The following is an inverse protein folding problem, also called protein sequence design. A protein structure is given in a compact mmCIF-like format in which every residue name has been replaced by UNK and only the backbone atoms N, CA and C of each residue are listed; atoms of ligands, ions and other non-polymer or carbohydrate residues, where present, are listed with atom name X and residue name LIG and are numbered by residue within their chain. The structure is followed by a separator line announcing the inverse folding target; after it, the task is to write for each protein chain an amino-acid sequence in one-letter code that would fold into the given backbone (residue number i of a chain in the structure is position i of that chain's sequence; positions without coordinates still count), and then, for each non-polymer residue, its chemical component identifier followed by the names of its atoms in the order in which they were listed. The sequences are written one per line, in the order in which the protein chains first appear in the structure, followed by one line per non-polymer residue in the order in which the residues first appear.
data_IF_226639040252
#
_entry.id   IF_226639040252
#
_cell.length_a   1.000
_cell.length_b   1.000
_cell.length_c   1.000
_cell.angle_alpha   90.00
_cell.angle_beta   90.00
_cell.angle_gamma   90.00
#
_symmetry.space_group_name_H-M   'P 1'
#
loop_
_entity.id
_entity.type
_entity.pdbx_description
1 polymer ?
#
# COMPACT_ATOMS: atom_id res chain seq x y z
N UNK A 1 -66.55 -15.25 67.96
CA UNK A 1 -66.40 -16.24 67.17
C UNK A 1 -64.99 -16.10 66.84
N UNK A 2 -64.21 -16.57 67.14
CA UNK A 2 -63.31 -17.57 67.00
C UNK A 2 -63.01 -18.04 65.39
N UNK A 3 -61.88 -17.34 64.93
CA UNK A 3 -60.56 -18.12 64.74
C UNK A 3 -59.05 -17.60 63.94
N UNK A 4 -58.62 -17.52 65.02
CA UNK A 4 -56.97 -17.67 64.32
C UNK A 4 -56.26 -18.00 63.16
N UNK A 5 -54.81 -17.82 62.52
CA UNK A 5 -54.17 -17.93 61.39
C UNK A 5 -52.84 -17.46 61.43
N UNK A 6 -51.91 -17.89 62.37
CA UNK A 6 -50.65 -18.07 61.52
C UNK A 6 -49.94 -17.62 60.71
N UNK A 7 -48.71 -16.98 61.90
CA UNK A 7 -47.65 -15.70 60.74
C UNK A 7 -47.06 -17.14 60.33
N UNK A 8 -46.22 -16.99 58.66
CA UNK A 8 -44.86 -17.51 58.06
C UNK A 8 -44.39 -16.57 57.98
N UNK A 9 -43.21 -16.68 58.89
CA UNK A 9 -42.01 -16.12 58.30
C UNK A 9 -41.31 -16.72 57.10
N UNK A 10 -41.00 -15.82 56.22
CA UNK A 10 -40.30 -16.08 54.76
C UNK A 10 -39.04 -15.65 54.89
N UNK A 11 -37.76 -16.29 55.22
CA UNK A 11 -36.66 -16.32 55.30
C UNK A 11 -36.44 -15.78 54.05
N UNK A 12 -35.65 -14.58 52.99
CA UNK A 12 -35.31 -14.09 52.57
C UNK A 12 -33.10 -14.53 52.71
N UNK A 13 -33.25 -15.57 51.81
CA UNK A 13 -31.78 -15.79 51.69
C UNK A 13 -31.44 -14.97 50.54
N UNK A 14 -30.65 -14.26 50.93
CA UNK A 14 -29.78 -13.57 49.84
C UNK A 14 -28.34 -14.05 49.41
N UNK A 15 -28.71 -14.13 48.20
CA UNK A 15 -27.84 -15.30 47.50
C UNK A 15 -26.56 -14.18 46.97
N UNK A 16 -25.60 -13.70 47.61
CA UNK A 16 -24.70 -12.40 47.02
C UNK A 16 -23.39 -13.37 46.20
N UNK A 17 -24.17 -13.39 44.63
CA UNK A 17 -23.40 -13.58 43.66
C UNK A 17 -22.61 -12.30 43.73
N UNK A 18 -21.01 -13.13 44.07
CA UNK A 18 -19.81 -12.64 43.82
C UNK A 18 -19.67 -13.06 42.12
N UNK A 19 -19.85 -12.04 41.26
CA UNK A 19 -19.11 -12.18 39.84
C UNK A 19 -17.99 -11.42 40.10
N UNK A 20 -17.17 -12.56 39.65
CA UNK A 20 -15.65 -12.57 39.48
C UNK A 20 -15.28 -12.18 38.00
N UNK A 21 -15.35 -10.74 37.32
CA UNK A 21 -14.81 -10.11 36.01
C UNK A 21 -13.54 -10.37 36.05
N UNK A 22 -13.44 -11.89 35.37
CA UNK A 22 -12.42 -11.60 34.58
C UNK A 22 -11.68 -11.43 33.46
N UNK A 23 -11.36 -10.21 33.43
CA UNK A 23 -10.53 -9.57 32.83
C UNK A 23 -9.48 -10.40 32.12
N UNK A 24 -10.82 -10.96 30.90
CA UNK A 24 -9.40 -11.43 30.16
C UNK A 24 -8.93 -10.34 29.45
N UNK A 25 -7.37 -9.95 29.50
CA UNK A 25 -6.24 -9.48 28.90
C UNK A 25 -6.69 -9.64 27.37
N UNK A 26 -6.85 -9.34 26.65
CA UNK A 26 -7.05 -9.04 25.15
C UNK A 26 -5.37 -9.25 24.77
N UNK A 27 -4.85 -10.38 24.51
CA UNK A 27 -3.77 -11.05 24.39
C UNK A 27 -3.48 -9.81 23.12
N UNK A 28 -2.22 -9.10 23.37
CA UNK A 28 -1.65 -8.49 21.70
C UNK A 28 -1.35 -9.53 21.29
N UNK A 29 -2.45 -9.75 20.22
CA UNK A 29 -1.92 -10.66 19.12
C UNK A 29 -0.65 -10.20 18.64
N UNK A 30 0.47 -10.81 17.98
CA UNK A 30 1.67 -10.36 17.81
C UNK A 30 1.32 -10.17 16.35
N UNK A 31 2.17 -8.56 16.34
CA UNK A 31 2.25 -8.36 15.10
C UNK A 31 2.75 -8.72 14.26
N UNK A 32 2.09 -9.10 13.03
CA UNK A 32 2.63 -9.71 12.24
C UNK A 32 3.85 -9.57 11.63
N UNK A 33 4.75 -10.10 11.77
CA UNK A 33 6.49 -9.18 11.49
C UNK A 33 6.13 -9.18 9.68
N UNK A 34 6.47 -8.59 9.41
CA UNK A 34 7.05 -8.15 7.84
C UNK A 34 7.98 -8.83 7.55
N UNK A 35 7.49 -9.52 6.38
CA UNK A 35 7.99 -10.45 5.65
C UNK A 35 9.71 -9.03 5.05
N UNK A 36 10.79 -9.47 5.28
CA UNK A 36 11.38 -8.39 4.47
C UNK A 36 12.89 -9.41 3.76
N UNK A 37 13.04 -9.16 2.60
CA UNK A 37 13.59 -9.67 1.46
C UNK A 37 14.70 -8.75 0.88
N UNK A 38 15.54 -8.36 1.45
CA UNK A 38 16.67 -7.45 0.72
C UNK A 38 16.77 -7.19 -0.47
N UNK A 39 17.45 -8.63 -0.71
CA UNK A 39 17.54 -8.93 -2.57
C UNK A 39 16.61 -8.56 -3.31
N UNK A 40 14.93 -9.34 -2.85
CA UNK A 40 14.30 -9.24 -3.61
C UNK A 40 13.83 -7.47 -4.03
N UNK A 41 13.76 -7.01 -2.97
CA UNK A 41 13.53 -5.34 -2.66
C UNK A 41 14.52 -4.67 -3.85
N UNK A 42 15.95 -5.00 -4.03
CA UNK A 42 16.50 -4.24 -4.56
C UNK A 42 16.11 -4.56 -6.14
N UNK A 43 15.92 -5.54 -6.57
CA UNK A 43 15.91 -6.73 -7.66
C UNK A 43 14.30 -5.86 -8.48
N UNK A 44 13.44 -6.07 -7.03
CA UNK A 44 11.77 -5.09 -7.85
C UNK A 44 12.70 -3.75 -8.39
N UNK A 45 12.83 -3.06 -7.26
CA UNK A 45 12.84 -1.21 -7.49
C UNK A 45 13.93 -1.01 -9.10
N UNK A 46 14.70 -2.47 -9.44
CA UNK A 46 15.99 -2.22 -10.72
C UNK A 46 14.80 -2.74 -11.65
N UNK A 47 14.15 -3.95 -11.87
CA UNK A 47 13.07 -4.06 -12.74
C UNK A 47 12.18 -3.11 -13.19
N UNK A 48 11.59 -2.79 -12.01
CA UNK A 48 10.46 -1.97 -12.48
C UNK A 48 10.71 -0.44 -13.25
N UNK A 49 12.00 0.21 -13.00
CA UNK A 49 12.44 0.85 -13.78
C UNK A 49 12.70 0.41 -15.38
N UNK A 50 13.44 -0.14 -15.55
CA UNK A 50 13.88 -1.46 -16.67
C UNK A 50 12.53 -1.62 -17.82
N UNK A 51 11.51 -1.73 -17.08
CA UNK A 51 9.94 -1.84 -17.26
C UNK A 51 9.34 -1.10 -18.13
N UNK A 52 9.41 0.24 -17.39
CA UNK A 52 9.54 1.69 -17.82
C UNK A 52 9.96 2.05 -19.08
N UNK A 53 11.57 1.74 -19.15
CA UNK A 53 11.89 1.73 -20.38
C UNK A 53 11.66 1.03 -21.64
N UNK A 54 11.65 -0.68 -21.54
CA UNK A 54 10.64 -1.75 -22.21
C UNK A 54 9.52 -1.19 -22.72
N UNK A 55 8.34 -0.49 -21.68
CA UNK A 55 6.80 0.44 -22.45
C UNK A 55 7.27 1.69 -23.15
N UNK A 56 8.03 2.14 -22.91
CA UNK A 56 8.97 3.31 -24.12
C UNK A 56 9.19 3.24 -25.19
N UNK A 57 9.61 1.71 -24.90
CA UNK A 57 10.73 1.12 -26.39
C UNK A 57 12.38 1.60 -26.31
N UNK A 58 12.68 2.35 -25.05
CA UNK A 58 14.08 2.56 -24.91
C UNK A 58 15.05 1.60 -24.87
N UNK A 59 15.34 0.70 -25.96
CA UNK A 59 15.96 -0.31 -25.66
C UNK A 59 17.74 0.21 -25.65
N UNK A 60 18.01 0.92 -25.78
CA UNK A 60 19.01 1.85 -25.30
C UNK A 60 19.41 1.74 -23.26
N UNK A 61 18.41 2.41 -22.77
CA UNK A 61 18.18 2.78 -21.42
C UNK A 61 18.26 1.46 -20.78
N UNK A 62 17.72 0.14 -21.26
CA UNK A 62 17.23 -1.51 -21.13
C UNK A 62 18.73 -1.80 -20.82
N UNK A 63 19.88 -1.61 -22.39
CA UNK A 63 21.07 -2.18 -22.51
C UNK A 63 22.03 -1.24 -21.33
N UNK A 64 21.96 -0.36 -20.85
CA UNK A 64 22.68 0.60 -19.98
C UNK A 64 22.27 -0.25 -18.54
N UNK A 65 21.00 -0.65 -18.20
CA UNK A 65 20.58 -1.09 -16.81
C UNK A 65 20.84 -2.46 -16.47
N UNK A 66 21.07 -3.27 -17.77
CA UNK A 66 21.16 -4.33 -17.74
C UNK A 66 22.30 -5.55 -17.09
N UNK A 67 23.89 -4.51 -16.65
CA UNK A 67 24.46 -5.17 -15.76
C UNK A 67 23.78 -4.98 -14.55
N UNK A 68 23.65 -4.15 -13.61
CA UNK A 68 22.73 -3.77 -12.68
C UNK A 68 21.67 -4.81 -12.34
N UNK A 69 20.72 -4.83 -13.43
CA UNK A 69 19.51 -5.76 -13.22
C UNK A 69 20.01 -7.54 -13.18
N UNK A 70 21.08 -7.43 -14.11
CA UNK A 70 21.60 -9.14 -14.12
C UNK A 70 22.27 -9.14 -12.98
N UNK A 71 22.50 -8.14 -12.09
CA UNK A 71 23.50 -8.91 -10.50
C UNK A 71 22.46 -8.56 -9.63
N UNK A 72 21.64 -7.82 -9.76
CA UNK A 72 20.43 -7.98 -8.50
C UNK A 72 19.18 -9.00 -8.54
N UNK A 73 18.76 -9.97 -10.08
CA UNK A 73 18.35 -10.54 -10.09
C UNK A 73 19.22 -12.18 -9.78
N UNK A 74 20.63 -12.42 -10.22
CA UNK A 74 21.24 -12.98 -9.13
C UNK A 74 21.52 -13.29 -7.75
N UNK A 75 21.22 -11.85 -7.12
CA UNK A 75 21.61 -11.99 -5.64
C UNK A 75 20.01 -12.72 -5.36
N UNK A 76 18.71 -13.01 -5.65
CA UNK A 76 17.73 -13.57 -5.00
C UNK A 76 18.15 -15.02 -5.40
N UNK A 77 18.09 -15.82 -4.10
CA UNK A 77 18.94 -17.23 -4.17
C UNK A 77 18.15 -17.80 -3.12
N UNK A 78 17.46 -19.19 -3.51
CA UNK A 78 17.02 -19.94 -2.33
C UNK A 78 17.69 -19.71 -0.82
N UNK A 79 19.06 -19.59 -0.86
CA UNK A 79 19.54 -19.22 0.14
C UNK A 79 19.39 -17.75 1.14
N UNK A 80 18.87 -16.69 0.41
CA UNK A 80 17.97 -15.09 0.60
C UNK A 80 16.59 -15.53 0.85
N UNK A 81 16.19 -16.91 0.74
CA UNK A 81 14.75 -16.48 0.95
C UNK A 81 14.45 -16.60 3.00
N UNK A 82 13.44 -15.55 3.42
CA UNK A 82 13.28 -15.62 4.77
C UNK A 82 12.66 -16.77 5.29
N UNK A 83 13.07 -17.31 6.29
CA UNK A 83 12.27 -18.19 7.10
C UNK A 83 10.77 -18.27 7.56
N UNK A 84 10.43 -16.41 7.33
CA UNK A 84 9.16 -16.55 7.65
C UNK A 84 8.17 -16.37 6.79
N UNK A 85 8.56 -16.41 5.34
CA UNK A 85 8.00 -16.95 3.94
C UNK A 85 6.53 -17.11 3.77
N UNK A 86 5.40 -16.61 3.47
CA UNK A 86 3.93 -16.98 3.51
C UNK A 86 3.68 -18.36 2.70
N UNK A 87 4.31 -18.62 1.57
CA UNK A 87 4.50 -19.56 0.47
C UNK A 87 5.24 -20.39 0.21
N UNK A 88 6.16 -20.84 0.79
CA UNK A 88 7.17 -21.52 0.46
C UNK A 88 7.67 -22.16 -0.53
N UNK A 89 6.50 -23.12 -0.64
CA UNK A 89 6.35 -23.37 -2.04
C UNK A 89 6.10 -23.08 -3.51
N UNK A 90 5.62 -22.37 -3.73
CA UNK A 90 5.10 -21.18 -4.39
C UNK A 90 6.63 -19.90 -4.60
N UNK A 91 7.26 -19.85 -3.91
CA UNK A 91 8.52 -18.95 -4.03
C UNK A 91 9.82 -19.90 -4.63
N UNK A 92 9.71 -21.48 -4.13
CA UNK A 92 10.57 -21.99 -4.95
C UNK A 92 10.00 -22.09 -6.63
N UNK A 93 8.95 -22.32 -7.21
CA UNK A 93 8.67 -22.41 -7.94
C UNK A 93 8.63 -20.96 -8.82
N UNK A 94 8.66 -19.46 -8.31
CA UNK A 94 8.81 -18.27 -8.85
C UNK A 94 10.17 -18.24 -8.94
N UNK A 95 11.03 -19.17 -8.14
CA UNK A 95 12.47 -18.49 -8.18
C UNK A 95 13.31 -19.39 -9.40
N UNK A 96 12.54 -20.26 -9.87
CA UNK A 96 13.00 -21.14 -10.78
C UNK A 96 12.85 -20.08 -12.07
N UNK A 97 11.71 -19.57 -12.57
CA UNK A 97 11.41 -18.76 -13.16
C UNK A 97 12.13 -17.65 -13.61
N UNK A 98 12.38 -16.64 -12.28
CA UNK A 98 13.05 -16.07 -12.42
C UNK A 98 14.66 -16.37 -12.96
N UNK A 99 15.13 -17.52 -12.07
CA UNK A 99 16.33 -17.80 -12.78
C UNK A 99 16.08 -18.14 -14.34
N UNK A 100 15.14 -18.81 -14.99
CA UNK A 100 15.27 -18.47 -16.17
C UNK A 100 14.99 -17.77 -17.11
N UNK A 101 14.48 -16.62 -16.36
CA UNK A 101 14.52 -14.90 -17.13
C UNK A 101 15.93 -14.43 -16.82
N UNK A 102 16.23 -14.14 -15.95
CA UNK A 102 17.81 -13.42 -15.65
C UNK A 102 18.76 -14.68 -16.85
N UNK A 103 18.87 -15.76 -16.94
CA UNK A 103 19.60 -16.35 -18.04
C UNK A 103 19.46 -15.96 -19.05
N UNK A 104 18.18 -16.10 -19.82
CA UNK A 104 17.42 -15.30 -21.39
C UNK A 104 18.63 -14.28 -21.02
N UNK A 105 18.40 -12.89 -20.05
CA UNK A 105 18.45 -11.74 -20.47
C UNK A 105 20.21 -11.66 -20.36
N UNK A 106 20.51 -12.80 -19.99
CA UNK A 106 22.70 -12.67 -19.84
C UNK A 106 22.56 -13.21 -21.45
N UNK A 107 21.59 -13.15 -22.43
CA UNK A 107 22.09 -13.72 -23.80
C UNK A 107 23.09 -12.68 -24.34
N UNK A 108 24.02 -12.65 -24.98
CA UNK A 108 25.11 -11.68 -25.72
C UNK A 108 24.62 -11.37 -27.01
N UNK A 109 23.13 -12.16 -27.51
CA UNK A 109 23.29 -11.99 -28.97
C UNK A 109 21.16 -11.21 -28.83
N UNK A 110 20.69 -10.72 -28.09
CA UNK A 110 19.68 -10.79 -27.79
C UNK A 110 19.05 -9.19 -28.81
N UNK A 111 18.37 -9.43 -29.72
CA UNK A 111 17.61 -8.46 -30.49
C UNK A 111 16.63 -7.45 -30.07
N UNK A 112 16.43 -6.15 -30.32
CA UNK A 112 15.65 -5.64 -29.16
C UNK A 112 14.37 -5.87 -28.85
N UNK A 113 13.61 -6.76 -29.55
CA UNK A 113 12.20 -7.12 -29.43
C UNK A 113 12.53 -8.49 -28.49
N UNK A 114 13.13 -9.00 -28.51
CA UNK A 114 13.74 -10.34 -27.76
C UNK A 114 13.84 -9.31 -26.10
N UNK A 115 14.61 -8.52 -25.90
CA UNK A 115 15.11 -7.78 -24.78
C UNK A 115 13.86 -7.71 -24.20
N UNK A 116 13.26 -6.50 -24.86
CA UNK A 116 11.98 -5.80 -24.15
C UNK A 116 11.02 -6.91 -23.53
N UNK A 117 11.04 -8.37 -24.77
CA UNK A 117 9.76 -9.25 -24.14
C UNK A 117 9.95 -10.00 -23.13
N UNK A 118 11.93 -10.27 -22.82
CA UNK A 118 12.21 -10.64 -21.86
C UNK A 118 11.77 -9.82 -20.36
N UNK A 119 12.00 -8.65 -20.13
CA UNK A 119 11.91 -7.41 -19.10
C UNK A 119 10.89 -7.19 -18.85
N UNK A 120 10.00 -7.04 -19.75
CA UNK A 120 7.98 -7.00 -19.54
C UNK A 120 7.46 -8.05 -18.72
N UNK A 121 8.47 -9.88 -19.14
CA UNK A 121 8.10 -10.91 -18.97
C UNK A 121 8.98 -11.12 -16.93
N UNK A 122 9.41 -10.28 -16.66
CA UNK A 122 10.45 -10.14 -15.55
C UNK A 122 9.54 -9.59 -14.29
N UNK A 123 8.67 -8.15 -14.48
CA UNK A 123 8.36 -7.89 -13.67
C UNK A 123 7.20 -8.70 -12.72
N UNK A 124 6.29 -9.24 -13.72
CA UNK A 124 5.41 -9.95 -13.34
C UNK A 124 5.81 -11.03 -12.48
N UNK A 125 6.87 -12.16 -12.84
CA UNK A 125 7.48 -12.96 -12.04
C UNK A 125 7.81 -12.45 -10.47
N UNK A 126 8.10 -11.36 -10.49
CA UNK A 126 8.98 -10.67 -9.43
C UNK A 126 7.71 -10.31 -8.60
N UNK A 127 7.01 -10.12 -9.12
CA UNK A 127 5.45 -9.41 -8.58
C UNK A 127 4.94 -10.53 -7.63
N UNK A 128 4.84 -11.75 -8.17
CA UNK A 128 4.23 -13.17 -8.05
C UNK A 128 5.41 -13.32 -6.67
N UNK A 129 6.58 -13.23 -6.79
CA UNK A 129 7.16 -13.97 -5.66
C UNK A 129 7.26 -12.80 -4.44
N UNK A 130 7.16 -11.63 -4.89
CA UNK A 130 6.84 -10.53 -3.55
C UNK A 130 5.40 -11.12 -2.72
N UNK A 131 4.53 -11.46 -3.66
CA UNK A 131 3.14 -11.75 -3.12
C UNK A 131 3.32 -13.11 -2.37
N UNK A 132 4.21 -14.16 -2.94
CA UNK A 132 4.28 -15.43 -2.43
C UNK A 132 4.99 -15.69 -0.93
N UNK A 133 6.14 -14.47 -0.98
CA UNK A 133 7.01 -14.07 0.21
C UNK A 133 5.97 -13.31 1.20
N UNK A 134 4.98 -13.05 1.09
CA UNK A 134 4.27 -12.27 1.98
C UNK A 134 5.15 -10.80 2.22
N UNK A 135 5.66 -10.53 1.70
CA UNK A 135 6.25 -9.16 1.21
C UNK A 135 5.21 -8.16 0.97
N UNK A 136 4.77 -6.86 1.55
CA UNK A 136 3.78 -5.79 0.89
C UNK A 136 4.27 -5.80 -0.45
N UNK A 137 3.80 -5.35 -1.27
CA UNK A 137 3.77 -5.63 -2.70
C UNK A 137 4.56 -3.31 -2.76
N UNK A 138 5.60 -3.41 -3.07
CA UNK A 138 6.58 -2.20 -3.18
C UNK A 138 5.96 -1.46 -4.37
N UNK A 139 5.74 -2.16 -5.87
CA UNK A 139 5.54 -1.55 -7.08
C UNK A 139 3.93 -2.63 -7.63
N UNK A 140 3.51 -2.33 -8.47
CA UNK A 140 2.56 -2.89 -9.05
C UNK A 140 1.07 -2.72 -8.86
N UNK A 141 1.37 -1.61 -8.27
CA UNK A 141 -0.43 -1.04 -7.84
C UNK A 141 -0.17 0.18 -8.59
N UNK A 142 0.32 0.79 -9.92
CA UNK A 142 0.33 1.58 -10.43
C UNK A 142 -1.11 2.14 -11.17
N UNK A 143 -1.69 3.52 -10.50
CA UNK A 143 -2.81 4.12 -10.72
C UNK A 143 -2.63 4.63 -12.31
N UNK A 144 -3.83 5.58 -12.61
CA UNK A 144 -3.56 6.01 -14.11
C UNK A 144 -2.89 7.60 -13.98
N UNK A 145 -2.46 7.93 -12.48
CA UNK A 145 -1.93 9.27 -12.18
C UNK A 145 -0.59 8.85 -11.92
N UNK A 146 0.39 8.05 -11.96
CA UNK A 146 1.44 7.31 -11.60
C UNK A 146 1.82 7.07 -10.26
N UNK A 147 0.44 7.41 -9.66
CA UNK A 147 0.60 6.88 -8.43
C UNK A 147 0.34 5.47 -7.92
N UNK A 148 0.37 4.64 -6.48
CA UNK A 148 0.37 3.41 -6.15
C UNK A 148 -0.88 3.47 -5.65
N UNK A 149 -1.30 2.47 -5.87
CA UNK A 149 -3.04 2.36 -5.47
C UNK A 149 -3.38 1.45 -4.39
N UNK A 150 -3.84 1.83 -2.95
CA UNK A 150 -3.74 1.13 -1.53
C UNK A 150 -5.69 0.83 -1.58
N UNK A 151 -6.31 -0.32 -1.44
CA UNK A 151 -7.50 -0.93 -0.91
C UNK A 151 -8.11 0.51 -0.07
N UNK A 152 -9.05 0.05 0.35
CA UNK A 152 -9.54 1.04 1.19
C UNK A 152 -10.60 0.11 1.64
N UNK A 153 -11.00 0.62 3.01
CA UNK A 153 -11.79 -0.69 3.85
C UNK A 153 -12.61 0.08 4.81
N UNK A 154 -14.05 -0.49 4.89
CA UNK A 154 -14.57 0.28 5.76
C UNK A 154 -14.30 -0.38 7.28
N UNK A 155 -15.12 0.00 8.33
CA UNK A 155 -14.61 -0.13 9.73
C UNK A 155 -15.33 -1.59 10.14
N UNK A 156 -15.69 -2.41 9.11
CA UNK A 156 -16.19 -3.72 9.19
C UNK A 156 -14.66 -4.45 8.43
N UNK A 157 -14.20 -4.09 7.66
CA UNK A 157 -13.15 -4.92 7.16
C UNK A 157 -13.07 -4.98 5.67
N UNK A 158 -14.05 -4.77 5.17
CA UNK A 158 -14.33 -4.85 3.61
C UNK A 158 -14.07 -3.95 2.69
N UNK A 159 -13.65 -4.12 1.50
CA UNK A 159 -13.26 -3.34 0.65
C UNK A 159 -13.78 -2.47 0.27
N UNK A 160 -13.79 -0.93 0.11
CA UNK A 160 -15.10 0.01 -0.22
C UNK A 160 -14.74 0.72 -1.46
N UNK A 161 -13.62 0.65 -1.68
CA UNK A 161 -12.89 1.90 -3.02
C UNK A 161 -11.24 1.37 -2.49
N UNK A 162 -10.39 2.39 -3.69
CA UNK A 162 -9.42 2.17 -3.63
C UNK A 162 -8.95 3.90 -3.50
N UNK A 163 -7.57 4.17 -3.40
CA UNK A 163 -6.77 5.40 -2.80
C UNK A 163 -5.96 5.26 -3.91
N UNK A 164 -4.98 5.49 -4.99
CA UNK A 164 -3.95 6.45 -5.69
C UNK A 164 -3.22 7.47 -4.70
N UNK A 165 -2.19 7.13 -4.54
CA UNK A 165 -1.19 8.04 -3.71
C UNK A 165 0.40 8.31 -4.49
N UNK A 166 0.10 9.52 -4.68
CA UNK A 166 1.26 9.67 -5.16
C UNK A 166 2.46 10.72 -4.20
N UNK A 167 3.57 10.76 -4.05
CA UNK A 167 4.30 11.33 -3.22
C UNK A 167 5.30 12.11 -4.50
N UNK A 168 5.55 13.57 -4.72
CA UNK A 168 6.82 14.11 -5.44
C UNK A 168 7.79 13.85 -4.81
N UNK A 169 9.22 13.50 -5.34
CA UNK A 169 10.28 13.58 -4.31
C UNK A 169 11.10 14.94 -4.55
N UNK A 170 10.33 16.16 -5.34
CA UNK A 170 11.01 17.17 -5.57
C UNK A 170 10.47 18.04 -4.19
N UNK A 171 9.00 18.29 -4.80
CA UNK A 171 8.59 18.94 -3.66
C UNK A 171 8.28 18.41 -2.32
N UNK A 172 7.89 17.01 -2.35
CA UNK A 172 7.42 16.30 -0.90
C UNK A 172 5.78 16.50 -0.95
N UNK A 173 5.14 16.75 -2.12
CA UNK A 173 3.76 16.80 -1.90
C UNK A 173 3.17 15.35 -2.20
N UNK A 174 1.89 15.30 -1.95
CA UNK A 174 0.91 14.03 -2.14
C UNK A 174 0.18 14.45 -2.84
N UNK A 175 -0.42 13.50 -3.99
CA UNK A 175 -1.49 13.63 -4.28
C UNK A 175 -2.23 12.52 -3.91
N UNK A 176 -3.80 12.19 -3.88
CA UNK A 176 -4.29 10.96 -3.58
C UNK A 176 -6.03 10.97 -4.36
N UNK A 177 -6.18 10.31 -5.32
CA UNK A 177 -7.65 9.84 -6.06
C UNK A 177 -8.15 8.89 -5.38
N UNK A 178 -9.57 8.81 -5.21
CA UNK A 178 -9.98 8.09 -4.87
C UNK A 178 -11.07 7.42 -5.93
N UNK A 179 -11.15 6.32 -5.98
CA UNK A 179 -12.24 5.36 -6.68
C UNK A 179 -12.83 4.08 -5.41
N UNK A 180 -14.37 4.12 -6.11
CA UNK A 180 -14.99 3.33 -5.82
C UNK A 180 -14.98 1.84 -6.35
N UNK A 181 -15.15 0.79 -5.47
CA UNK A 181 -14.55 -0.50 -5.65
C UNK A 181 -13.13 -0.77 -5.44
N UNK A 182 -12.73 -1.88 -7.06
CA UNK A 182 -11.81 -1.88 -7.25
C UNK A 182 -10.56 -0.81 -8.72
N UNK A 183 -9.75 -1.30 -8.71
CA UNK A 183 -8.67 -0.88 -9.92
C UNK A 183 -10.11 -1.13 -10.97
N UNK A 184 -9.63 0.88 -11.52
CA UNK A 184 -10.58 1.01 -12.80
C UNK A 184 -12.27 1.55 -11.91
N UNK A 185 -12.49 1.83 -11.08
CA UNK A 185 -13.92 1.76 -10.31
C UNK A 185 -13.86 3.77 -10.47
N UNK A 186 -15.36 3.63 -10.34
CA UNK A 186 -15.86 5.33 -10.47
C UNK A 186 -15.54 5.79 -9.69
N UNK A 187 -15.08 7.20 -9.98
CA UNK A 187 -14.71 8.19 -8.95
C UNK A 187 -15.02 8.25 -7.94
N UNK A 188 -14.56 8.37 -6.60
CA UNK A 188 -15.54 8.36 -5.51
C UNK A 188 -15.51 10.03 -4.38
N UNK A 189 -16.22 10.67 -5.02
CA UNK A 189 -15.94 12.04 -4.78
C UNK A 189 -16.99 12.51 -3.22
N UNK A 190 -15.83 12.99 -3.22
CA UNK A 190 -16.26 13.41 -1.29
C UNK A 190 -16.55 15.30 -1.51
N UNK A 191 -17.39 15.95 -0.53
CA UNK A 191 -17.53 17.46 -0.71
C UNK A 191 -16.31 17.76 -0.73
N UNK A 192 -15.89 19.10 -1.70
CA UNK A 192 -14.80 20.14 -1.41
C UNK A 192 -14.34 20.53 -0.61
N UNK A 193 -15.01 20.18 1.24
CA UNK A 193 -15.00 20.98 2.39
C UNK A 193 -14.19 19.43 2.91
N UNK A 194 -14.37 18.56 2.86
CA UNK A 194 -13.72 17.24 3.26
C UNK A 194 -12.47 17.16 3.30
N UNK A 195 -11.81 16.62 4.41
CA UNK A 195 -10.14 16.13 4.13
C UNK A 195 -9.79 15.08 4.47
N UNK A 196 -8.90 14.10 3.78
CA UNK A 196 -8.40 13.03 4.34
C UNK A 196 -6.86 13.26 5.15
N UNK A 197 -6.48 12.64 5.69
CA UNK A 197 -5.86 12.51 7.00
C UNK A 197 -4.78 11.12 6.66
N UNK A 198 -3.68 11.93 6.32
CA UNK A 198 -2.46 10.70 6.19
C UNK A 198 -1.34 10.42 7.10
N UNK A 199 -1.74 9.54 8.27
CA UNK A 199 -0.91 9.40 9.70
C UNK A 199 0.33 8.82 9.20
N UNK A 200 1.70 9.21 9.80
CA UNK A 200 3.03 8.05 9.55
C UNK A 200 3.45 7.84 11.17
N UNK A 201 2.57 6.64 11.54
CA UNK A 201 3.00 6.25 12.78
C UNK A 201 4.28 6.26 13.10
N UNK A 202 5.43 5.78 12.30
CA UNK A 202 6.93 5.77 12.81
C UNK A 202 7.26 6.88 12.81
N UNK A 203 6.89 8.30 12.28
CA UNK A 203 7.49 9.76 12.74
C UNK A 203 6.68 10.49 13.45
N UNK A 204 5.32 9.79 13.87
CA UNK A 204 4.33 10.63 14.87
C UNK A 204 4.44 11.43 14.34
N UNK A 205 3.83 11.55 12.92
CA UNK A 205 3.39 12.83 12.10
C UNK A 205 2.14 12.10 11.15
N UNK A 206 1.11 13.44 11.20
CA UNK A 206 -0.13 13.63 10.08
C UNK A 206 -0.03 14.68 9.25
N UNK A 207 -0.26 14.21 8.13
CA UNK A 207 -0.61 15.36 7.22
C UNK A 207 -1.81 15.29 6.70
N UNK A 208 -2.45 16.52 6.49
CA UNK A 208 -4.19 16.64 6.26
C UNK A 208 -4.12 17.19 4.40
N UNK A 209 -4.26 16.20 3.63
CA UNK A 209 -4.84 16.93 2.38
C UNK A 209 -6.57 17.21 2.39
N UNK A 210 -6.33 18.39 0.96
CA UNK A 210 -7.23 19.21 1.02
C UNK A 210 -7.38 19.41 -0.34
N UNK A 211 -8.59 20.17 -0.85
CA UNK A 211 -8.82 20.84 -2.22
C UNK A 211 -8.04 22.12 -2.21
N UNK A 212 -6.83 22.04 -3.02
CA UNK A 212 -6.46 23.23 -3.23
C UNK A 212 -7.39 24.62 -3.70
N UNK A 213 -8.54 24.46 -4.62
CA UNK A 213 -9.46 25.31 -4.80
C UNK A 213 -10.92 24.40 -4.67
N UNK A 214 -11.42 25.05 -4.11
CA UNK A 214 -13.32 24.51 -4.25
C UNK A 214 -14.21 25.09 -4.99
N UNK A 215 -13.25 25.60 -6.23
CA UNK A 215 -14.56 26.30 -7.37
C UNK A 215 -13.58 25.50 -8.51
N UNK A 216 -12.31 25.59 -8.87
CA UNK A 216 -11.46 24.89 -9.72
C UNK A 216 -10.77 24.27 -9.43
N UNK A 217 -10.82 23.33 -8.66
CA UNK A 217 -9.61 21.95 -8.25
C UNK A 217 -9.30 21.04 -9.33
N UNK A 218 -7.94 21.70 -9.98
CA UNK A 218 -7.00 20.81 -11.32
C UNK A 218 -6.43 20.06 -10.20
N UNK A 219 -6.16 19.21 -11.43
CA UNK A 219 -5.05 18.02 -11.31
C UNK A 219 -3.62 17.79 -12.22
N UNK A 220 -3.14 17.27 -12.07
CA UNK A 220 -1.28 17.44 -12.60
C UNK A 220 -1.87 17.53 -14.88
N UNK A 221 -3.19 17.31 -14.57
CA UNK A 221 -2.89 17.43 -16.11
C UNK A 221 -3.83 18.69 -16.14
N UNK A 222 -4.03 19.43 -15.55
CA UNK A 222 -4.87 20.48 -15.86
C UNK A 222 -6.48 20.58 -16.11
N UNK A 223 -7.06 18.94 -15.58
CA UNK A 223 -8.52 19.16 -15.66
C UNK A 223 -9.47 19.30 -14.48
N UNK A 224 -10.47 19.82 -14.69
CA UNK A 224 -11.21 20.44 -13.25
C UNK A 224 -11.58 18.74 -12.39
N UNK A 225 -11.18 18.11 -11.47
CA UNK A 225 -11.95 17.26 -10.54
C UNK A 225 -13.06 17.25 -9.92
N UNK A 226 -13.87 19.06 -9.94
CA UNK A 226 -15.03 18.88 -9.74
C UNK A 226 -16.19 18.48 -10.18
N UNK A 227 -16.59 17.82 -9.68
CA UNK A 227 -18.51 17.85 -10.09
C UNK A 227 -19.22 17.60 -9.22
N UNK A 228 -20.66 18.74 -9.25
CA UNK A 228 -21.43 18.82 -8.66
C UNK A 228 -21.07 19.16 -6.64
N UNK A 229 -20.36 19.74 -7.06
CA UNK A 229 -19.47 20.43 -5.36
C UNK A 229 -18.84 19.47 -4.56
N UNK A 230 -18.37 18.71 -5.61
CA UNK A 230 -17.70 16.80 -4.31
C UNK A 230 -16.18 16.71 -5.30
N UNK A 231 -15.39 16.32 -5.16
CA UNK A 231 -14.48 15.71 -5.44
C UNK A 231 -13.41 14.59 -5.40
N UNK A 232 -12.43 13.69 -6.12
CA UNK A 232 -12.19 12.54 -5.54
C UNK A 232 -10.42 12.52 -5.88
N UNK A 233 -10.68 14.11 -5.93
CA UNK A 233 -8.78 14.73 -5.46
C UNK A 233 -8.63 15.37 -4.65
N UNK A 234 -7.16 14.72 -3.82
CA UNK A 234 -6.99 15.86 -2.93
C UNK A 234 -5.64 16.08 -2.57
N UNK A 235 -4.80 16.73 -1.93
CA UNK A 235 -3.57 17.39 -2.21
C UNK A 235 -2.92 17.61 -0.76
N UNK A 236 -1.93 17.33 -0.50
CA UNK A 236 -0.80 18.51 0.49
C UNK A 236 0.05 18.82 -0.24
N UNK A 237 0.54 20.45 0.52
CA UNK A 237 0.10 20.60 1.11
C UNK A 237 -1.23 21.17 0.18
N UNK A 238 -2.33 21.13 0.87
CA UNK A 238 -3.87 21.77 0.73
C UNK A 238 -3.79 23.25 0.36
N UNK A 239 -3.08 23.71 2.06
CA UNK A 239 -2.94 25.27 2.05
C UNK A 239 -1.42 26.32 1.58
N UNK A 240 -1.42 27.22 1.60
CA UNK A 240 0.03 27.88 1.61
C UNK A 240 0.59 27.43 3.09
N UNK A 241 1.74 27.64 3.34
CA UNK A 241 2.37 26.99 4.13
C UNK A 241 2.91 25.66 5.23
N UNK A 242 2.01 24.79 4.81
CA UNK A 242 2.64 23.50 5.18
C UNK A 242 3.96 23.34 5.08
N UNK A 243 4.57 22.74 6.02
CA UNK A 243 5.42 22.01 5.90
C UNK A 243 5.99 20.26 4.97
N UNK A 244 6.27 20.66 4.30
CA UNK A 244 6.27 19.42 3.24
C UNK A 244 8.05 19.02 2.53
N UNK A 245 8.90 20.04 3.37
CA UNK A 245 10.26 19.24 3.01
C UNK A 245 10.81 17.62 3.83
N UNK A 246 10.33 17.58 4.62
CA UNK A 246 10.16 16.17 5.74
C UNK A 246 9.75 15.72 4.57
N UNK A 247 9.16 15.50 3.66
CA UNK A 247 8.62 14.27 2.58
C UNK A 247 9.73 14.63 1.22
N UNK A 248 10.34 15.37 1.53
CA UNK A 248 11.31 15.37 -0.24
C UNK A 248 12.42 13.96 0.18
N UNK A 249 12.91 13.93 -1.10
CA UNK A 249 14.11 13.09 -1.67
C UNK A 249 13.49 11.92 -1.67
N UNK A 250 14.72 11.10 -3.62
CA UNK A 250 14.00 10.20 -3.00
C UNK A 250 14.40 8.88 -2.53
N UNK A 251 15.08 9.14 -1.49
CA UNK A 251 15.52 8.17 -0.59
C UNK A 251 14.03 7.84 0.68
N UNK A 252 12.96 8.94 0.77
CA UNK A 252 12.03 8.71 1.27
C UNK A 252 11.26 7.47 1.57
N UNK A 253 10.97 6.98 2.23
CA UNK A 253 10.34 5.79 2.85
C UNK A 253 9.63 5.82 4.11
N UNK A 254 8.34 5.80 4.33
CA UNK A 254 7.29 5.31 5.52
C UNK A 254 6.57 4.55 5.41
N UNK A 255 6.10 4.28 6.63
CA UNK A 255 4.88 3.52 7.02
C UNK A 255 3.89 4.92 6.94
N UNK A 256 2.59 4.69 6.26
CA UNK A 256 1.55 5.58 6.26
C UNK A 256 0.34 4.71 6.13
N UNK A 257 -0.64 5.43 6.74
CA UNK A 257 -2.28 5.03 6.63
C UNK A 257 -2.74 6.23 6.45
N UNK A 258 -3.63 6.18 5.27
CA UNK A 258 -4.86 7.32 4.93
C UNK A 258 -6.06 6.91 5.29
N UNK A 259 -6.77 7.81 6.40
CA UNK A 259 -8.05 7.53 7.13
C UNK A 259 -9.04 8.99 6.30
N UNK A 260 -10.37 8.76 6.61
CA UNK A 260 -11.02 9.87 5.76
C UNK A 260 -12.58 9.14 5.96
N UNK A 261 -13.45 9.91 6.71
CA UNK A 261 -15.00 9.60 7.41
C UNK A 261 -14.80 8.15 7.98
N UNK A 262 -15.39 7.01 7.91
CA UNK A 262 -15.02 5.87 8.21
C UNK A 262 -14.73 4.92 7.60
N UNK A 263 -13.59 5.15 6.66
CA UNK A 263 -12.40 4.49 6.03
C UNK A 263 -11.20 4.63 6.04
N UNK A 264 -10.46 3.32 5.71
CA UNK A 264 -9.28 3.43 5.97
C UNK A 264 -8.26 2.73 4.76
N UNK A 265 -6.79 2.96 4.46
CA UNK A 265 -6.30 2.10 3.56
C UNK A 265 -5.58 1.16 4.39
N UNK A 266 -5.50 1.19 5.79
CA UNK A 266 -4.98 0.10 6.93
C UNK A 266 -3.57 1.13 6.33
N UNK A 267 -2.21 0.24 7.08
CA UNK A 267 -0.86 0.33 6.84
C UNK A 267 -0.44 0.19 5.76
N UNK A 268 0.49 0.85 5.13
CA UNK A 268 1.44 0.01 3.61
C UNK A 268 2.74 1.19 3.58
N UNK A 269 3.54 0.92 2.85
CA UNK A 269 4.70 1.49 3.27
C UNK A 269 4.58 2.74 1.46
N UNK A 270 5.06 4.09 1.99
CA UNK A 270 4.63 5.08 0.89
C UNK A 270 6.20 5.28 0.93
N UNK A 271 6.46 5.57 -0.24
CA UNK A 271 7.76 6.19 -1.18
C UNK A 271 7.55 6.91 -2.07
N UNK A 272 8.44 8.06 -2.66
CA UNK A 272 8.14 8.56 -3.94
C UNK A 272 7.71 8.25 -5.22
N UNK A 273 7.07 8.32 -6.07
CA UNK A 273 7.48 8.50 -7.17
C UNK A 273 8.27 8.86 -7.98
N UNK A 274 9.49 8.86 -8.56
CA UNK A 274 10.58 8.71 -9.14
C UNK A 274 10.79 8.85 -10.90
N UNK A 275 10.71 10.71 -10.88
CA UNK A 275 11.17 10.56 -12.18
C UNK A 275 11.96 10.78 -12.94
#
# INVERSE_FOLDING_TARGET
MKFFGLSAWSSIAVCLFLVTSSCKQAGEEPLATVVEWPELTNLDKIAYRVDGFARTGDTSAIRESLPSLLEAGRAVTPATVPDNTAQPQQVDAMLADLVNLIDGLSSEELDSESLSSLVLGLHPVIEKLIEAAGMPHLHGNEGPHDGFLHPVFNAAGEQIGTAEIKLHDDAGDLEVWLTRGGHGGEPWRLPVDSTLNLAFPDLDKTVTLAVRDRVDNRDESGATTISEGATSYFVFPGETGADATWLQGAEFAAKAELRFQDATTGTFALYPHVH
#
